data_IF_954003231921
#
_entry.id   IF_954003231921
#
_cell.length_a   1.000
_cell.length_b   1.000
_cell.length_c   1.000
_cell.angle_alpha   90.00
_cell.angle_beta   90.00
_cell.angle_gamma   90.00
#
_symmetry.space_group_name_H-M   'P 1'
#
loop_
_entity.id
_entity.type
_entity.pdbx_description
1 polymer ?
#
# COMPACT_ATOMS: atom_id res chain seq x y z
N UNK A 1 -36.77 -71.90 38.19
CA UNK A 1 -35.81 -72.93 37.58
C UNK A 1 -34.67 -72.26 37.17
N UNK A 2 -33.18 -73.07 37.65
CA UNK A 2 -32.29 -72.70 37.31
C UNK A 2 -31.90 -72.81 35.79
N UNK A 3 -31.09 -71.98 35.32
CA UNK A 3 -30.66 -71.88 33.96
C UNK A 3 -29.74 -72.69 33.47
N UNK A 4 -29.31 -73.51 32.71
CA UNK A 4 -28.87 -74.64 32.50
C UNK A 4 -27.95 -74.28 30.80
N UNK A 5 -26.92 -73.91 31.37
CA UNK A 5 -26.02 -74.25 29.75
C UNK A 5 -25.64 -74.69 28.87
N UNK A 6 -25.93 -76.02 29.31
CA UNK A 6 -25.69 -77.23 28.49
C UNK A 6 -26.37 -76.92 27.53
N UNK A 7 -27.63 -77.33 28.22
CA UNK A 7 -29.32 -77.54 27.68
C UNK A 7 -29.35 -75.84 26.74
N UNK A 8 -29.01 -74.95 26.84
CA UNK A 8 -29.20 -73.59 25.94
C UNK A 8 -28.01 -74.04 24.74
N UNK A 9 -27.07 -74.16 25.02
CA UNK A 9 -26.21 -74.34 23.80
C UNK A 9 -27.04 -75.82 22.67
N UNK A 10 -27.60 -76.05 23.26
CA UNK A 10 -28.42 -77.39 22.23
C UNK A 10 -29.56 -77.09 20.97
N UNK A 11 -29.64 -76.31 21.48
CA UNK A 11 -30.81 -75.09 21.36
C UNK A 11 -31.01 -73.85 21.68
N UNK A 12 -29.66 -73.38 20.94
CA UNK A 12 -29.49 -71.49 20.83
C UNK A 12 -31.03 -70.55 20.23
N UNK A 13 -31.36 -69.79 21.21
CA UNK A 13 -32.23 -69.14 20.94
C UNK A 13 -31.96 -67.49 20.91
N UNK A 14 -32.36 -66.45 20.10
CA UNK A 14 -31.75 -64.96 19.80
C UNK A 14 -32.23 -64.63 21.08
N UNK A 15 -33.50 -65.07 21.11
CA UNK A 15 -34.38 -63.59 22.06
C UNK A 15 -33.97 -64.71 23.35
N UNK A 16 -34.01 -65.78 23.82
CA UNK A 16 -33.45 -66.52 25.01
C UNK A 16 -32.17 -65.94 25.32
N UNK A 17 -30.91 -65.80 24.65
CA UNK A 17 -29.67 -65.13 24.71
C UNK A 17 -29.85 -63.91 25.18
N UNK A 18 -30.78 -62.88 24.66
CA UNK A 18 -30.86 -61.52 24.47
C UNK A 18 -31.53 -60.95 26.38
N UNK A 19 -32.34 -61.79 26.67
CA UNK A 19 -33.19 -61.92 27.93
C UNK A 19 -31.83 -62.18 29.39
N UNK A 20 -30.77 -63.01 28.76
CA UNK A 20 -30.17 -63.56 29.68
C UNK A 20 -29.94 -62.89 31.37
N UNK A 21 -29.71 -63.07 32.53
CA UNK A 21 -29.15 -62.47 33.36
C UNK A 21 -27.71 -62.32 33.75
N UNK A 22 -27.32 -61.46 33.97
CA UNK A 22 -25.81 -61.46 34.14
C UNK A 22 -25.17 -62.60 35.10
N UNK A 23 -25.47 -63.70 35.89
CA UNK A 23 -25.26 -65.09 36.58
C UNK A 23 -25.33 -66.05 35.50
N UNK A 24 -26.28 -66.23 34.76
CA UNK A 24 -26.81 -66.76 33.18
C UNK A 24 -25.72 -66.77 32.67
N UNK A 25 -25.10 -65.31 32.11
CA UNK A 25 -23.97 -65.34 30.94
C UNK A 25 -22.64 -65.73 31.70
N UNK A 26 -22.63 -65.22 33.09
CA UNK A 26 -21.42 -65.74 33.16
C UNK A 26 -21.22 -67.32 33.47
N UNK A 27 -22.11 -68.36 33.97
CA UNK A 27 -22.00 -69.81 33.95
C UNK A 27 -22.09 -70.05 32.21
N UNK A 28 -22.79 -69.32 31.27
CA UNK A 28 -22.52 -69.81 30.12
C UNK A 28 -21.09 -69.55 29.48
N UNK A 29 -20.49 -68.12 29.84
CA UNK A 29 -18.78 -67.96 29.63
C UNK A 29 -17.81 -68.70 30.47
N UNK A 30 -17.89 -69.32 31.45
CA UNK A 30 -17.02 -70.55 32.23
C UNK A 30 -17.46 -71.77 31.32
N UNK A 31 -19.08 -72.14 31.11
CA UNK A 31 -18.94 -73.54 30.26
C UNK A 31 -18.70 -73.37 28.77
N UNK A 32 -18.46 -72.46 28.11
CA UNK A 32 -17.50 -72.02 27.20
C UNK A 32 -16.47 -71.91 27.14
N UNK A 33 -15.69 -71.84 28.42
CA UNK A 33 -13.98 -71.81 28.70
C UNK A 33 -13.50 -70.84 28.30
N UNK A 34 -14.45 -69.15 28.54
CA UNK A 34 -13.84 -68.12 28.10
C UNK A 34 -12.88 -67.29 29.17
N UNK A 35 -12.10 -66.38 28.66
CA UNK A 35 -11.24 -65.65 29.74
C UNK A 35 -12.28 -64.59 29.79
N UNK A 36 -12.50 -64.27 31.31
CA UNK A 36 -13.25 -62.92 31.76
C UNK A 36 -13.01 -62.84 33.38
N UNK A 37 -13.63 -61.35 33.66
CA UNK A 37 -13.58 -61.21 35.16
C UNK A 37 -14.77 -61.24 35.63
N UNK A 38 -15.81 -62.09 36.63
CA UNK A 38 -16.81 -61.40 36.94
C UNK A 38 -17.26 -60.52 37.15
N UNK A 39 -16.43 -59.28 38.13
CA UNK A 39 -16.32 -57.92 37.98
C UNK A 39 -16.88 -57.22 36.83
N UNK A 40 -16.44 -57.68 35.67
CA UNK A 40 -17.05 -57.01 34.46
C UNK A 40 -18.25 -56.90 34.00
N UNK A 41 -18.88 -55.87 33.14
CA UNK A 41 -19.92 -55.11 33.14
C UNK A 41 -21.02 -55.97 32.18
N UNK A 42 -21.89 -56.59 32.55
CA UNK A 42 -22.71 -57.37 31.93
C UNK A 42 -23.12 -57.60 30.48
N UNK A 43 -22.74 -56.45 29.70
CA UNK A 43 -22.63 -56.03 28.40
C UNK A 43 -20.99 -56.28 28.24
N UNK A 44 -20.31 -56.15 28.69
CA UNK A 44 -19.19 -56.93 28.47
C UNK A 44 -19.31 -58.06 28.21
N UNK A 45 -18.92 -58.92 28.75
CA UNK A 45 -19.42 -60.06 29.43
C UNK A 45 -20.54 -60.39 28.31
N UNK A 46 -21.66 -60.07 27.87
CA UNK A 46 -22.42 -60.14 26.87
C UNK A 46 -21.82 -60.10 25.27
N UNK A 47 -21.08 -59.50 25.33
CA UNK A 47 -20.39 -59.20 24.04
C UNK A 47 -19.10 -60.21 23.86
N UNK A 48 -18.21 -60.64 24.58
CA UNK A 48 -17.30 -61.82 24.54
C UNK A 48 -18.34 -63.36 24.25
N UNK A 49 -19.40 -62.95 25.21
CA UNK A 49 -20.47 -64.47 24.59
C UNK A 49 -20.71 -64.73 23.06
N UNK A 50 -21.42 -63.18 22.69
CA UNK A 50 -21.82 -63.29 21.20
C UNK A 50 -20.63 -63.66 20.88
N UNK A 51 -19.20 -63.10 20.71
CA UNK A 51 -18.26 -63.28 20.00
C UNK A 51 -18.04 -64.98 19.50
N UNK A 52 -18.28 -65.69 20.92
CA UNK A 52 -17.67 -66.56 21.05
C UNK A 52 -18.52 -67.86 20.57
N UNK A 53 -20.17 -67.49 20.07
CA UNK A 53 -21.15 -68.11 20.20
C UNK A 53 -21.03 -67.73 18.73
N UNK A 54 -20.42 -66.99 17.82
CA UNK A 54 -20.74 -66.74 16.55
C UNK A 54 -19.21 -67.64 16.27
N UNK A 55 -18.26 -67.12 16.51
CA UNK A 55 -17.28 -67.99 16.11
C UNK A 55 -17.54 -69.61 15.99
N UNK A 56 -18.34 -70.26 16.76
CA UNK A 56 -18.53 -71.68 17.28
C UNK A 56 -19.44 -72.47 15.80
N UNK A 57 -20.26 -71.14 15.22
CA UNK A 57 -21.27 -71.11 14.56
C UNK A 57 -22.59 -72.08 15.12
N UNK A 58 -22.44 -71.48 16.81
CA UNK A 58 -23.90 -71.83 17.55
C UNK A 58 -24.82 -70.97 17.04
N UNK A 59 -24.51 -69.09 17.39
CA UNK A 59 -25.36 -68.26 16.82
C UNK A 59 -24.97 -67.57 15.45
N UNK A 60 -26.09 -67.44 14.51
CA UNK A 60 -25.48 -66.66 13.44
C UNK A 60 -25.65 -65.32 13.29
N UNK A 61 -25.23 -64.57 12.57
CA UNK A 61 -24.25 -62.99 12.50
C UNK A 61 -24.93 -62.13 12.82
N UNK A 62 -26.60 -62.52 12.70
CA UNK A 62 -27.88 -61.75 13.58
C UNK A 62 -27.43 -61.37 14.90
N UNK A 63 -26.53 -61.90 15.56
CA UNK A 63 -26.17 -61.87 17.15
C UNK A 63 -25.48 -60.72 17.33
N UNK A 64 -24.51 -60.49 16.35
CA UNK A 64 -23.52 -59.61 16.28
C UNK A 64 -24.36 -57.65 16.92
N UNK A 65 -25.47 -57.81 16.46
CA UNK A 65 -26.60 -56.84 16.04
C UNK A 65 -26.96 -56.01 17.59
N UNK A 66 -26.93 -57.82 18.72
CA UNK A 66 -27.00 -57.52 20.06
C UNK A 66 -25.88 -56.83 20.91
N UNK A 67 -24.27 -56.50 19.93
CA UNK A 67 -23.19 -55.85 20.64
C UNK A 67 -23.39 -54.40 20.93
N UNK A 68 -23.43 -53.88 21.71
CA UNK A 68 -23.49 -52.50 22.31
C UNK A 68 -22.01 -51.90 22.30
N UNK A 69 -21.46 -51.13 21.83
CA UNK A 69 -20.17 -50.61 21.83
C UNK A 69 -20.12 -49.69 23.42
N UNK A 70 -19.71 -50.60 24.23
CA UNK A 70 -19.21 -49.77 25.89
C UNK A 70 -18.47 -48.55 25.19
N UNK A 71 -19.45 -46.99 24.49
CA UNK A 71 -18.52 -46.21 24.84
C UNK A 71 -18.63 -45.34 25.98
N UNK A 72 -17.83 -45.24 26.93
CA UNK A 72 -17.42 -44.91 28.31
C UNK A 72 -17.76 -43.13 28.06
N UNK A 73 -18.99 -43.31 28.66
CA UNK A 73 -19.67 -41.69 29.32
C UNK A 73 -18.50 -40.89 29.61
N UNK A 74 -17.36 -40.93 30.08
CA UNK A 74 -16.44 -40.68 30.41
C UNK A 74 -15.66 -39.94 29.14
N UNK A 75 -15.34 -40.95 27.81
CA UNK A 75 -14.60 -40.72 26.97
C UNK A 75 -15.39 -39.73 26.16
N UNK A 76 -17.01 -40.16 26.11
CA UNK A 76 -17.79 -39.53 25.27
C UNK A 76 -17.78 -37.88 25.49
N UNK A 77 -17.56 -37.73 26.83
CA UNK A 77 -17.63 -36.29 27.76
C UNK A 77 -15.80 -35.35 27.12
N UNK A 78 -15.02 -36.60 27.25
CA UNK A 78 -13.52 -36.27 26.99
C UNK A 78 -13.75 -35.53 25.41
N UNK A 79 -14.37 -36.18 24.71
CA UNK A 79 -14.29 -36.26 23.24
C UNK A 79 -15.29 -34.72 23.05
N UNK A 80 -16.14 -34.60 23.21
CA UNK A 80 -17.11 -33.31 23.20
C UNK A 80 -16.46 -32.50 24.13
N UNK A 81 -15.48 -32.16 24.67
CA UNK A 81 -14.35 -30.86 25.30
C UNK A 81 -13.64 -30.80 24.47
N UNK A 82 -12.90 -32.05 24.11
CA UNK A 82 -12.16 -31.56 22.98
C UNK A 82 -12.49 -30.75 21.46
N UNK A 83 -13.79 -31.68 21.13
CA UNK A 83 -14.54 -30.73 20.16
C UNK A 83 -14.70 -29.48 20.27
N UNK A 84 -15.18 -29.16 21.32
CA UNK A 84 -15.56 -27.64 22.30
C UNK A 84 -14.24 -26.80 22.30
N UNK A 85 -13.49 -27.03 22.78
CA UNK A 85 -11.94 -26.48 22.51
C UNK A 85 -11.39 -26.24 20.79
N UNK A 86 -11.33 -27.04 19.90
CA UNK A 86 -11.68 -26.96 18.51
C UNK A 86 -12.07 -26.01 17.96
N UNK A 87 -13.00 -26.12 18.69
CA UNK A 87 -14.11 -24.91 17.49
C UNK A 87 -13.80 -23.30 18.30
N UNK A 88 -13.89 -23.37 19.64
CA UNK A 88 -13.63 -21.90 20.16
C UNK A 88 -12.21 -21.38 19.85
N UNK A 89 -11.00 -22.43 19.34
CA UNK A 89 -9.82 -22.07 18.58
C UNK A 89 -9.62 -21.92 17.09
N UNK A 90 -10.74 -21.92 16.77
CA UNK A 90 -10.82 -21.79 14.68
C UNK A 90 -11.44 -20.61 15.25
N UNK A 91 -13.06 -20.47 15.96
CA UNK A 91 -13.33 -19.03 15.80
C UNK A 91 -12.11 -17.98 16.66
N UNK A 92 -11.66 -17.87 17.49
CA UNK A 92 -10.64 -17.04 18.44
C UNK A 92 -9.32 -16.86 16.85
N UNK A 93 -9.21 -17.80 15.87
CA UNK A 93 -8.41 -17.52 14.53
C UNK A 93 -9.35 -16.76 13.59
N UNK A 94 -10.10 -16.97 13.79
CA UNK A 94 -10.96 -16.20 12.54
C UNK A 94 -10.91 -14.98 12.92
N UNK A 95 -11.48 -14.23 14.40
CA UNK A 95 -11.51 -13.24 14.95
C UNK A 95 -10.19 -12.44 14.27
N UNK A 96 -9.40 -13.07 14.58
CA UNK A 96 -7.51 -12.50 15.10
C UNK A 96 -7.70 -12.26 13.65
N UNK A 97 -7.88 -12.94 12.39
CA UNK A 97 -7.35 -12.95 11.38
C UNK A 97 -8.10 -11.92 9.95
N UNK A 98 -9.72 -11.73 10.61
CA UNK A 98 -10.31 -10.85 10.44
C UNK A 98 -9.93 -9.24 10.99
N UNK A 99 -9.91 -9.23 12.03
CA UNK A 99 -8.97 -7.77 13.17
C UNK A 99 -7.71 -7.70 12.01
N UNK A 100 -6.70 -8.78 12.11
CA UNK A 100 -5.57 -7.94 10.86
C UNK A 100 -6.07 -7.52 9.57
N UNK A 101 -6.92 -8.36 9.01
CA UNK A 101 -7.43 -7.44 7.69
C UNK A 101 -7.88 -6.30 7.93
N UNK A 102 -8.68 -5.95 9.16
CA UNK A 102 -9.26 -4.74 8.92
C UNK A 102 -8.16 -3.66 9.38
N UNK A 103 -7.65 -4.36 9.74
CA UNK A 103 -6.34 -3.04 10.82
C UNK A 103 -5.39 -2.98 9.10
N UNK A 104 -5.16 -3.76 7.92
CA UNK A 104 -4.55 -3.52 6.70
C UNK A 104 -5.25 -2.65 6.11
N UNK A 105 -6.65 -2.96 5.73
CA UNK A 105 -7.19 -1.90 5.30
C UNK A 105 -7.44 -0.39 5.50
N UNK A 106 -7.47 -0.31 7.03
CA UNK A 106 -7.37 0.88 7.73
C UNK A 106 -6.24 2.04 7.35
N UNK A 107 -5.03 0.61 7.66
CA UNK A 107 -3.65 1.31 7.23
C UNK A 107 -3.29 1.85 5.34
N UNK A 108 -4.20 1.07 4.82
CA UNK A 108 -4.13 1.12 3.87
C UNK A 108 -4.95 2.05 3.18
N UNK A 109 -5.99 3.00 3.82
CA UNK A 109 -7.14 3.86 3.48
C UNK A 109 -6.34 5.12 3.87
N UNK A 110 -5.87 4.83 5.27
CA UNK A 110 -4.83 6.63 5.80
C UNK A 110 -3.49 6.43 4.46
N UNK A 111 -2.83 5.56 4.41
CA UNK A 111 -1.70 5.75 3.65
C UNK A 111 -2.39 6.53 1.79
N UNK A 112 -3.53 6.17 1.48
CA UNK A 112 -3.73 6.51 0.18
C UNK A 112 -4.33 7.73 0.17
N UNK A 113 -4.98 8.13 1.09
CA UNK A 113 -5.76 9.20 2.01
C UNK A 113 -4.33 10.20 2.01
N UNK A 114 -3.49 10.60 2.75
CA UNK A 114 -2.50 10.83 3.24
C UNK A 114 -1.28 11.36 1.64
N UNK A 115 -1.55 10.56 0.17
CA UNK A 115 -0.87 10.61 -0.56
C UNK A 115 -2.16 11.63 -1.87
N UNK A 116 -3.40 11.58 -1.36
CA UNK A 116 -4.24 12.32 -1.96
C UNK A 116 -4.13 13.78 -1.22
N UNK A 117 -4.03 13.33 0.03
CA UNK A 117 -3.62 15.09 0.16
C UNK A 117 -2.75 15.69 0.04
N UNK A 118 -1.43 14.67 -0.33
CA UNK A 118 0.29 15.34 -0.86
C UNK A 118 0.02 15.32 -2.37
N UNK A 119 -0.68 15.00 -3.21
CA UNK A 119 -0.81 15.42 -4.58
C UNK A 119 -2.04 16.74 -4.98
N UNK A 120 -2.43 16.54 -4.00
CA UNK A 120 -3.61 18.21 -3.96
C UNK A 120 -2.71 19.40 -3.67
N UNK A 121 -1.91 19.61 -2.60
CA UNK A 121 -1.00 19.94 -2.09
C UNK A 121 0.32 20.52 -3.04
N UNK A 122 0.69 19.49 -3.79
CA UNK A 122 1.35 19.55 -5.14
C UNK A 122 1.23 20.41 -5.65
N UNK A 123 -0.09 19.88 -6.46
CA UNK A 123 -1.26 20.72 -7.65
C UNK A 123 -1.33 22.09 -7.07
N UNK A 124 -1.70 22.87 -6.00
CA UNK A 124 -1.74 23.71 -5.06
C UNK A 124 -0.60 24.64 -5.63
N UNK A 125 0.70 23.99 -5.19
CA UNK A 125 2.02 24.91 -4.73
C UNK A 125 2.35 24.90 -6.51
N UNK A 126 2.09 23.76 -7.54
CA UNK A 126 2.76 24.08 -8.86
C UNK A 126 1.67 25.44 -9.63
N UNK A 127 0.30 25.31 -9.07
CA UNK A 127 -0.72 26.37 -9.75
C UNK A 127 0.14 27.70 -8.91
N UNK A 128 0.48 27.96 -7.68
CA UNK A 128 0.84 29.13 -7.08
C UNK A 128 2.08 29.64 -7.83
N UNK A 129 3.11 28.41 -8.05
CA UNK A 129 4.43 29.11 -9.03
C UNK A 129 4.06 29.41 -10.28
N UNK A 130 3.44 28.62 -10.81
CA UNK A 130 3.17 29.39 -12.27
C UNK A 130 2.16 30.59 -12.21
N UNK A 131 1.55 30.80 -11.02
CA UNK A 131 0.84 32.22 -11.24
C UNK A 131 2.06 33.41 -10.86
N UNK A 132 2.67 32.79 -9.59
CA UNK A 132 4.47 33.77 -9.47
C UNK A 132 5.31 33.94 -10.98
N UNK A 133 5.63 33.05 -11.83
CA UNK A 133 5.91 32.95 -12.83
C UNK A 133 5.54 34.39 -14.10
N UNK A 134 4.30 33.92 -13.54
CA UNK A 134 3.50 34.87 -14.90
C UNK A 134 3.55 36.62 -14.49
N UNK A 135 3.17 36.21 -13.04
CA UNK A 135 3.45 37.88 -12.64
C UNK A 135 4.95 38.42 -12.90
N UNK A 136 6.30 37.94 -12.26
CA UNK A 136 7.21 37.97 -13.25
C UNK A 136 7.82 38.55 -14.33
N UNK A 137 6.98 37.50 -15.68
CA UNK A 137 7.28 37.63 -17.14
C UNK A 137 6.80 39.32 -17.04
N UNK A 138 5.44 39.18 -16.36
CA UNK A 138 4.53 40.76 -16.84
C UNK A 138 5.46 41.71 -16.09
N UNK A 139 5.92 41.43 -14.94
CA UNK A 139 6.82 43.02 -14.53
C UNK A 139 8.05 43.13 -15.34
N UNK A 140 8.71 42.40 -15.60
CA UNK A 140 10.22 42.51 -16.70
C UNK A 140 9.78 42.54 -18.29
N UNK A 141 8.38 42.37 -18.68
CA UNK A 141 7.53 42.64 -19.80
C UNK A 141 7.52 44.90 -19.74
N UNK A 142 6.94 45.20 -18.28
CA UNK A 142 6.73 46.40 -17.90
C UNK A 142 7.91 47.32 -18.30
N UNK A 143 8.53 46.64 -17.47
CA UNK A 143 10.27 47.26 -16.91
C UNK A 143 10.83 47.52 -18.62
N UNK A 144 10.87 46.57 -19.29
CA UNK A 144 11.23 46.79 -20.82
C UNK A 144 10.65 47.98 -22.12
N UNK A 145 9.01 47.80 -21.42
CA UNK A 145 8.93 48.59 -21.84
C UNK A 145 8.53 50.43 -21.93
N UNK A 146 9.04 50.53 -20.47
CA UNK A 146 9.34 51.55 -19.78
C UNK A 146 10.47 52.38 -20.50
N UNK A 147 11.48 50.80 -20.11
CA UNK A 147 12.71 51.83 -21.09
C UNK A 147 13.35 51.62 -22.36
N UNK A 148 12.03 51.03 -23.09
CA UNK A 148 11.84 51.68 -24.34
C UNK A 148 11.31 53.13 -24.68
N UNK A 149 10.40 53.59 -24.10
CA UNK A 149 9.51 54.53 -24.08
C UNK A 149 10.89 55.73 -23.68
N UNK A 150 11.63 55.86 -22.46
CA UNK A 150 12.77 56.18 -21.89
C UNK A 150 13.58 56.70 -23.31
N UNK A 151 13.89 55.79 -23.88
CA UNK A 151 15.07 55.43 -24.57
C UNK A 151 14.42 56.61 -25.82
N UNK A 152 13.49 56.31 -26.32
CA UNK A 152 12.60 57.25 -27.17
C UNK A 152 12.60 58.53 -27.03
N UNK A 153 12.12 59.15 -25.55
CA UNK A 153 12.19 60.47 -25.09
C UNK A 153 12.89 60.81 -25.18
N UNK A 154 14.71 60.30 -24.74
CA UNK A 154 15.99 60.66 -25.08
C UNK A 154 16.84 61.31 -26.35
N UNK A 155 16.11 60.01 -27.41
CA UNK A 155 16.37 60.38 -28.74
C UNK A 155 15.27 61.83 -29.50
N UNK A 156 14.45 61.71 -29.00
CA UNK A 156 13.20 62.64 -29.14
C UNK A 156 14.33 64.36 -28.78
N UNK A 157 14.11 64.09 -27.70
CA UNK A 157 15.08 65.41 -26.89
C UNK A 157 16.45 65.87 -27.97
N UNK A 158 16.97 64.39 -27.87
CA UNK A 158 18.61 65.31 -28.88
C UNK A 158 18.04 65.30 -30.05
N UNK A 159 17.11 64.93 -30.68
CA UNK A 159 16.70 65.57 -32.09
C UNK A 159 16.23 67.19 -32.09
N UNK A 160 15.50 67.32 -30.83
CA UNK A 160 15.01 68.67 -30.80
C UNK A 160 15.84 69.94 -30.39
N UNK A 161 17.33 68.97 -29.87
CA UNK A 161 18.86 70.12 -29.61
C UNK A 161 19.45 70.44 -30.54
N UNK A 162 19.71 69.64 -31.81
CA UNK A 162 20.14 69.55 -32.90
C UNK A 162 19.46 70.88 -33.82
N UNK A 163 18.58 71.21 -33.78
CA UNK A 163 17.45 72.09 -34.44
C UNK A 163 17.76 73.60 -33.60
N UNK A 164 18.94 73.83 -32.75
CA UNK A 164 18.86 75.20 -31.91
C UNK A 164 20.35 75.28 -32.35
N UNK A 165 21.17 74.85 -33.24
CA UNK A 165 22.27 75.27 -33.41
C UNK A 165 22.57 75.82 -34.78
N UNK A 166 22.36 76.99 -34.83
CA UNK A 166 22.73 77.71 -36.49
C UNK A 166 23.94 77.45 -36.77
N UNK A 167 24.15 76.49 -37.25
CA UNK A 167 25.80 76.74 -37.87
C UNK A 167 25.84 78.04 -38.80
N UNK A 168 26.40 78.69 -38.00
CA UNK A 168 27.18 80.15 -38.67
C UNK A 168 27.87 79.74 -39.45
N UNK A 169 27.90 79.20 -40.85
CA UNK A 169 28.51 78.53 -42.05
C UNK A 169 29.58 80.07 -42.31
N UNK A 170 30.98 79.65 -41.98
CA UNK A 170 32.05 80.81 -42.30
C UNK A 170 32.16 81.08 -43.37
N UNK A 171 31.28 82.32 -43.70
CA UNK A 171 31.37 82.88 -45.57
C UNK A 171 32.73 83.59 -45.56
N UNK A 172 33.61 82.87 -45.66
CA UNK A 172 34.94 83.18 -46.36
C UNK A 172 35.27 84.71 -47.47
N UNK A 173 33.79 84.90 -48.11
CA UNK A 173 33.87 85.54 -49.19
C UNK A 173 33.63 86.91 -48.46
N UNK A 174 32.44 87.11 -46.54
CA UNK A 174 32.45 88.31 -45.91
C UNK A 174 33.28 88.79 -45.56
N UNK A 175 34.13 87.93 -45.23
CA UNK A 175 35.35 88.34 -44.25
C UNK A 175 36.81 88.95 -44.82
N UNK A 176 36.54 88.57 -46.58
CA UNK A 176 38.02 89.11 -46.93
C UNK A 176 38.77 90.64 -46.44
N UNK A 177 37.91 91.18 -45.28
CA UNK A 177 38.42 92.59 -44.99
C UNK A 177 39.47 92.50 -43.87
N UNK A 178 39.07 90.94 -43.32
CA UNK A 178 40.35 90.70 -42.46
C UNK A 178 41.61 89.95 -43.05
N UNK A 179 41.97 90.12 -44.18
CA UNK A 179 42.73 89.66 -44.68
C UNK A 179 43.73 90.80 -45.37
N UNK A 180 44.87 91.58 -44.57
CA UNK A 180 46.01 92.27 -44.64
C UNK A 180 45.95 93.09 -46.32
N UNK A 181 45.67 93.87 -47.71
CA UNK A 181 45.65 94.48 -48.71
C UNK A 181 47.21 93.74 -48.93
N UNK A 182 47.27 92.72 -49.90
CA UNK A 182 48.00 92.63 -50.42
C UNK A 182 49.04 93.54 -50.91
N UNK A 183 50.57 93.67 -50.73
CA UNK A 183 51.56 94.99 -51.27
C UNK A 183 52.43 94.04 -51.86
N UNK A 184 52.81 93.92 -53.06
CA UNK A 184 53.85 93.34 -53.59
C UNK A 184 55.50 94.01 -53.17
N UNK A 185 55.68 95.22 -52.77
CA UNK A 185 56.66 95.87 -52.11
C UNK A 185 57.18 95.35 -50.72
N UNK A 186 56.16 94.88 -49.60
CA UNK A 186 56.29 94.36 -48.32
C UNK A 186 56.38 92.69 -48.31
N UNK A 187 56.38 91.89 -49.61
CA UNK A 187 56.31 90.07 -49.49
C UNK A 187 57.06 90.00 -49.20
N UNK A 188 58.69 90.21 -48.48
CA UNK A 188 59.47 89.83 -47.43
C UNK A 188 59.20 89.71 -46.23
N UNK A 189 58.36 90.88 -46.03
CA UNK A 189 57.59 91.38 -44.66
C UNK A 189 56.57 90.07 -44.32
N UNK A 190 55.85 89.06 -45.00
CA UNK A 190 55.07 88.16 -44.54
C UNK A 190 55.97 86.11 -44.95
N UNK A 191 56.56 86.77 -45.48
CA UNK A 191 57.49 85.47 -45.70
C UNK A 191 57.71 84.67 -44.28
N UNK A 192 58.63 85.02 -43.04
CA UNK A 192 59.12 85.14 -41.82
C UNK A 192 57.52 84.41 -41.27
N UNK A 193 56.80 85.44 -41.42
CA UNK A 193 55.60 84.90 -41.12
C UNK A 193 54.71 83.73 -40.96
N UNK A 194 55.02 83.40 -42.69
CA UNK A 194 54.23 82.18 -42.62
C UNK A 194 55.29 81.22 -42.48
N UNK A 195 56.54 81.15 -42.45
CA UNK A 195 57.71 80.40 -41.54
C UNK A 195 57.09 79.70 -40.49
N UNK A 196 56.70 80.85 -39.58
CA UNK A 196 56.63 80.65 -38.29
C UNK A 196 55.13 80.27 -37.91
N UNK A 197 54.13 80.18 -38.72
CA UNK A 197 52.68 79.32 -38.99
C UNK A 197 53.47 77.73 -39.13
N UNK A 198 54.32 77.68 -40.52
CA UNK A 198 54.33 76.47 -40.76
C UNK A 198 55.12 75.54 -39.50
N UNK A 199 55.95 76.11 -38.83
CA UNK A 199 56.54 76.01 -37.75
C UNK A 199 55.87 75.10 -36.31
N UNK A 200 54.85 75.87 -36.70
CA UNK A 200 53.69 75.48 -35.39
C UNK A 200 52.90 74.45 -35.64
N UNK A 201 52.86 73.57 -36.94
CA UNK A 201 51.81 72.76 -37.40
C UNK A 201 53.13 71.08 -37.93
N UNK A 202 54.34 71.38 -37.19
CA UNK A 202 55.24 70.15 -37.08
C UNK A 202 55.14 69.35 -35.81
#
# INVERSE_FOLDING_TARGET
MAFDAGKFLKTPDLEGFDNLKKEELVLLAKHLKLDFKVSMRKQIIKNLVIDKLVDAEILGEEALELKVENIDAFKLKQLELEHELKLKELEMKEMEKRKEDELKLKQAELEMKERLEMDKKEKEDVFKLKELEMKLKELEMKERLEMEKMKIEMVKEESNTKVQSKSEYFDAAKNIRLVPRFCEKTVDKYFPQFEKIAHNFN
#
